data_IF_530726690234
#
_entry.id   IF_530726690234
#
_cell.length_a   1.000
_cell.length_b   1.000
_cell.length_c   1.000
_cell.angle_alpha   90.00
_cell.angle_beta   90.00
_cell.angle_gamma   90.00
#
_symmetry.space_group_name_H-M   'P 1'
#
loop_
_entity.id
_entity.type
_entity.pdbx_description
1 polymer ?
#
# COMPACT_ATOMS: atom_id res chain seq x y z
N UNK A 1 5.18 27.20 2.47
CA UNK A 1 4.55 26.22 2.42
C UNK A 1 5.30 25.26 4.01
N UNK A 2 4.56 25.61 4.90
CA UNK A 2 5.28 24.65 6.46
C UNK A 2 4.93 23.62 5.76
N UNK A 3 6.24 22.20 5.86
CA UNK A 3 6.07 20.92 6.03
C UNK A 3 5.08 20.16 7.09
N UNK A 4 4.28 19.61 6.50
CA UNK A 4 3.25 18.92 7.28
C UNK A 4 4.09 17.30 7.41
N UNK A 5 3.87 17.12 9.01
CA UNK A 5 4.26 15.44 9.28
C UNK A 5 3.67 14.51 9.08
N UNK A 6 4.21 13.44 8.09
CA UNK A 6 3.18 12.30 8.16
C UNK A 6 3.53 11.08 8.59
N UNK A 7 3.27 11.09 10.12
CA UNK A 7 3.74 9.82 10.52
C UNK A 7 3.86 8.21 9.80
N UNK A 8 2.94 7.82 8.70
CA UNK A 8 2.79 6.42 7.85
C UNK A 8 3.67 6.73 6.98
N UNK A 9 4.62 7.85 6.84
CA UNK A 9 5.44 7.65 5.81
C UNK A 9 7.14 7.95 6.48
N UNK A 10 6.80 7.51 8.01
CA UNK A 10 8.29 7.14 8.51
C UNK A 10 8.71 5.33 7.89
N UNK A 11 10.23 5.00 8.18
CA UNK A 11 10.51 4.16 8.05
C UNK A 11 9.93 2.63 8.72
N UNK A 12 9.59 1.65 7.65
CA UNK A 12 8.89 0.54 8.35
C UNK A 12 9.79 -0.44 9.83
N UNK A 13 9.75 -0.33 10.31
CA UNK A 13 10.40 -0.30 11.67
C UNK A 13 10.95 -1.54 11.95
N UNK A 14 12.14 -1.51 11.81
CA UNK A 14 13.74 -2.68 11.84
C UNK A 14 13.61 -3.20 13.35
N UNK A 15 12.64 -2.74 13.77
CA UNK A 15 12.38 -3.54 15.54
C UNK A 15 14.22 -4.14 16.03
N UNK A 16 14.91 -5.12 16.23
CA UNK A 16 15.64 -5.54 16.97
C UNK A 16 17.27 -5.64 15.84
N UNK A 17 17.04 -5.61 14.52
CA UNK A 17 17.15 -5.39 13.36
C UNK A 17 17.67 -3.85 12.72
N UNK A 18 17.68 -2.80 13.51
CA UNK A 18 17.75 -1.43 13.34
C UNK A 18 19.10 -1.68 13.39
N UNK A 19 19.90 -0.49 12.41
CA UNK A 19 21.59 -0.66 12.45
C UNK A 19 22.22 -1.76 11.55
N UNK A 20 21.91 -2.88 11.67
CA UNK A 20 21.84 -4.27 11.01
C UNK A 20 22.38 -3.68 9.15
N UNK A 21 23.39 -4.66 8.69
CA UNK A 21 23.82 -4.41 7.47
C UNK A 21 22.46 -4.82 6.61
N UNK A 22 21.87 -4.34 6.04
CA UNK A 22 20.99 -4.62 4.92
C UNK A 22 20.94 -5.94 3.95
N UNK A 23 22.65 -6.39 3.56
CA UNK A 23 22.68 -7.24 2.73
C UNK A 23 22.68 -8.17 3.97
N UNK A 24 22.29 -8.79 4.85
CA UNK A 24 23.04 -9.94 5.92
C UNK A 24 21.34 -10.84 6.11
N UNK A 25 21.98 -12.13 7.01
CA UNK A 25 20.65 -12.81 6.81
C UNK A 25 19.30 -12.18 7.88
N UNK A 26 20.14 -11.63 8.44
CA UNK A 26 18.88 -10.47 9.43
C UNK A 26 18.33 -9.29 8.38
N UNK A 27 18.85 -9.12 7.04
CA UNK A 27 18.25 -7.98 6.65
C UNK A 27 17.04 -9.09 5.31
N UNK A 28 17.45 -10.36 4.94
CA UNK A 28 16.39 -11.48 4.74
C UNK A 28 15.03 -11.51 4.91
N UNK A 29 15.56 -11.98 6.35
CA UNK A 29 14.52 -11.88 7.11
C UNK A 29 13.86 -11.06 7.45
N UNK A 30 14.07 -10.01 7.45
CA UNK A 30 13.37 -8.80 7.67
C UNK A 30 12.82 -8.09 6.51
N UNK A 31 12.75 -9.07 5.41
CA UNK A 31 12.29 -8.71 3.91
C UNK A 31 11.25 -9.49 3.56
N UNK A 32 10.68 -10.92 4.22
CA UNK A 32 10.26 -12.02 4.61
C UNK A 32 8.45 -10.85 4.55
N UNK A 33 8.26 -10.40 5.65
CA UNK A 33 7.47 -9.73 5.83
C UNK A 33 6.25 -9.09 5.09
N UNK A 34 7.29 -7.71 5.05
CA UNK A 34 6.82 -6.84 3.98
C UNK A 34 6.75 -7.04 2.35
N UNK A 35 7.37 -7.87 1.84
CA UNK A 35 7.75 -8.86 0.44
C UNK A 35 5.96 -9.44 0.38
N UNK A 36 5.68 -10.30 1.48
CA UNK A 36 4.18 -10.51 1.46
C UNK A 36 3.33 -9.87 1.19
N UNK A 37 3.51 -8.82 2.10
CA UNK A 37 2.06 -8.13 2.07
C UNK A 37 2.49 -7.20 0.85
N UNK A 38 3.17 -6.83 0.02
CA UNK A 38 2.58 -6.71 -1.81
C UNK A 38 2.18 -7.60 -2.04
N UNK A 39 2.57 -9.40 -1.80
CA UNK A 39 1.52 -9.99 -2.61
C UNK A 39 0.39 -10.26 -2.20
N UNK A 40 -0.20 -9.61 -1.24
CA UNK A 40 -1.92 -9.68 -1.15
C UNK A 40 -2.29 -10.42 0.58
N UNK A 41 -0.90 -10.52 1.31
CA UNK A 41 -0.82 -11.53 2.37
C UNK A 41 -0.48 -10.14 3.81
N UNK A 42 -1.33 -9.15 3.93
CA UNK A 42 -1.16 -8.19 5.08
C UNK A 42 -0.90 -8.67 6.32
N UNK A 43 -1.27 -9.55 6.82
CA UNK A 43 -1.85 -10.52 8.12
C UNK A 43 -0.52 -11.13 8.26
N UNK A 44 0.76 -11.37 7.44
CA UNK A 44 1.94 -11.93 7.69
C UNK A 44 2.46 -11.40 9.01
N UNK A 45 3.51 -11.47 9.64
CA UNK A 45 3.65 -10.79 10.65
C UNK A 45 5.08 -10.16 10.26
N UNK A 46 5.79 -8.87 10.78
CA UNK A 46 6.98 -8.31 10.58
C UNK A 46 7.89 -9.77 11.70
N UNK A 47 8.68 -10.26 10.82
CA UNK A 47 8.96 -11.02 11.22
C UNK A 47 10.93 -10.57 11.83
N UNK A 48 10.60 -9.84 13.10
CA UNK A 48 11.24 -8.40 13.47
C UNK A 48 10.83 -8.18 14.91
N UNK A 49 11.42 -8.77 16.24
CA UNK A 49 10.67 -8.51 17.11
C UNK A 49 11.26 -6.73 18.09
N UNK A 50 10.45 -6.40 18.23
CA UNK A 50 10.32 -5.17 18.67
C UNK A 50 9.55 -3.72 17.43
N UNK A 51 9.38 -4.36 16.40
CA UNK A 51 8.50 -3.68 15.15
C UNK A 51 7.53 -3.20 15.97
N UNK A 52 7.30 -1.95 15.82
CA UNK A 52 5.53 -1.22 15.68
C UNK A 52 5.19 -1.50 14.87
N UNK A 53 5.39 -1.67 13.52
CA UNK A 53 4.85 -2.36 12.18
C UNK A 53 4.56 -3.65 12.01
N UNK A 54 3.80 -4.37 13.18
CA UNK A 54 4.06 -5.82 13.50
C UNK A 54 3.41 -6.58 11.99
N UNK A 55 2.44 -5.97 11.15
CA UNK A 55 1.53 -6.84 10.08
C UNK A 55 1.69 -5.27 9.05
N UNK A 56 1.56 -6.03 7.54
CA UNK A 56 0.83 -4.79 6.38
C UNK A 56 -0.53 -4.52 6.82
N UNK A 57 -0.80 -4.88 7.35
CA UNK A 57 -2.73 -4.39 7.84
C UNK A 57 -2.16 -2.60 8.56
N UNK A 58 -1.29 -3.08 9.31
CA UNK A 58 -0.80 -2.07 10.54
C UNK A 58 -0.15 -0.68 9.51
N UNK A 59 0.62 -1.54 8.93
CA UNK A 59 1.50 -0.32 8.05
C UNK A 59 0.59 0.06 6.75
N UNK A 60 -0.10 -0.90 6.13
CA UNK A 60 -1.07 -0.37 4.99
C UNK A 60 -1.80 1.24 5.78
N UNK A 61 -3.00 0.82 6.79
CA UNK A 61 -3.49 2.17 7.24
C UNK A 61 -2.88 3.17 7.78
N UNK A 62 -1.73 2.96 8.02
CA UNK A 62 -0.83 4.13 8.75
C UNK A 62 -0.30 4.82 7.17
N UNK A 63 0.16 4.42 6.02
CA UNK A 63 0.84 4.64 5.07
C UNK A 63 -0.36 4.93 3.90
N UNK A 64 -1.34 4.32 3.96
CA UNK A 64 -2.98 5.37 3.10
C UNK A 64 -3.97 6.04 3.97
N UNK A 65 -3.85 6.53 5.28
CA UNK A 65 -4.06 7.75 6.40
C UNK A 65 -2.91 8.85 5.92
N UNK A 66 -1.73 8.47 5.77
CA UNK A 66 -0.68 9.84 5.00
C UNK A 66 -1.26 9.89 3.59
N UNK A 67 -1.14 8.67 2.26
CA UNK A 67 -1.53 9.15 1.22
C UNK A 67 -2.89 9.92 1.07
N UNK A 68 -3.77 9.38 2.04
CA UNK A 68 -5.11 10.32 2.19
C UNK A 68 -5.05 11.93 2.27
N UNK A 69 -3.85 11.84 3.81
CA UNK A 69 -3.76 13.31 4.15
C UNK A 69 -3.63 14.12 2.67
N UNK A 70 -2.31 13.59 2.29
CA UNK A 70 -1.88 14.17 0.98
C UNK A 70 -2.60 14.77 -0.33
N UNK A 71 -3.49 13.77 -0.66
CA UNK A 71 -4.52 13.88 -1.58
C UNK A 71 -5.66 14.93 -1.10
N UNK A 72 -6.39 15.09 -0.09
CA UNK A 72 -7.05 16.35 0.47
C UNK A 72 -6.22 17.33 0.74
N UNK A 73 -4.89 17.53 1.26
CA UNK A 73 -4.38 18.63 1.04
C UNK A 73 -4.08 19.10 -0.29
N UNK A 74 -4.01 18.41 -1.03
CA UNK A 74 -3.87 18.63 -2.45
C UNK A 74 -5.20 19.66 -3.44
N UNK A 75 -6.25 18.77 -2.72
CA UNK A 75 -7.47 19.28 -3.46
C UNK A 75 -7.90 20.49 -2.60
N UNK A 76 -7.49 20.26 -1.48
CA UNK A 76 -8.18 22.15 -0.43
C UNK A 76 -6.66 23.34 -1.30
N UNK A 77 -6.26 22.67 -1.54
CA UNK A 77 -5.19 24.02 -2.07
C UNK A 77 -4.50 23.53 -3.86
N UNK A 78 -5.47 23.59 -4.49
CA UNK A 78 -4.83 22.91 -6.20
C UNK A 78 -4.18 23.84 -6.73
N UNK A 79 -2.84 23.50 -7.16
CA UNK A 79 -1.79 23.77 -8.03
C UNK A 79 -1.10 22.82 -9.24
N UNK A 80 -2.33 23.32 -10.26
CA UNK A 80 -2.23 22.71 -11.36
C UNK A 80 -0.45 22.85 -11.91
N UNK A 81 -0.07 21.42 -12.55
CA UNK A 81 0.71 21.45 -13.46
C UNK A 81 0.50 21.62 -14.40
N UNK A 82 1.36 22.03 -15.84
CA UNK A 82 1.20 22.48 -17.19
C UNK A 82 0.49 21.29 -17.87
N UNK A 83 0.77 20.02 -17.13
CA UNK A 83 -0.24 18.69 -17.76
C UNK A 83 -1.93 19.21 -17.29
N UNK A 84 -2.30 20.23 -16.63
CA UNK A 84 -3.21 20.12 -15.99
C UNK A 84 -4.00 19.18 -14.20
N UNK A 85 -2.55 18.70 -14.14
CA UNK A 85 -2.75 17.49 -12.69
C UNK A 85 -2.14 18.71 -11.52
N UNK A 86 -3.16 18.43 -10.39
CA UNK A 86 -2.93 18.35 -9.18
C UNK A 86 -1.87 17.64 -8.32
N UNK A 87 -0.48 18.18 -8.21
CA UNK A 87 1.13 17.50 -8.09
C UNK A 87 1.40 17.36 -6.16
N UNK A 88 0.92 16.82 -5.79
CA UNK A 88 1.48 16.40 -3.80
C UNK A 88 2.62 15.90 -3.89
N UNK A 89 3.85 16.20 -3.40
CA UNK A 89 5.12 15.47 -2.76
C UNK A 89 5.17 15.02 -1.48
N UNK A 90 5.81 14.11 -1.06
CA UNK A 90 6.78 13.94 0.05
C UNK A 90 7.43 12.51 0.66
N UNK A 91 7.95 13.12 1.22
CA UNK A 91 9.51 12.60 1.38
C UNK A 91 9.21 11.38 2.11
N UNK A 92 9.87 10.19 2.04
CA UNK A 92 10.06 9.21 3.43
C UNK A 92 11.18 7.96 2.73
N UNK A 93 11.41 6.88 3.54
CA UNK A 93 12.37 5.95 3.79
C UNK A 93 12.07 5.18 2.40
N UNK A 94 13.03 4.73 1.67
CA UNK A 94 13.13 3.97 0.36
C UNK A 94 12.08 2.85 0.29
N UNK A 95 12.01 2.17 1.46
CA UNK A 95 11.43 0.63 1.74
C UNK A 95 9.79 0.90 2.32
N UNK A 96 9.52 2.35 2.73
CA UNK A 96 8.34 3.05 3.30
C UNK A 96 7.21 2.63 1.94
N UNK A 97 8.34 3.46 0.94
CA UNK A 97 7.74 3.95 -0.36
C UNK A 97 7.56 2.90 -1.10
N UNK A 98 8.45 2.23 -0.91
CA UNK A 98 8.41 1.00 -1.95
C UNK A 98 7.62 -0.10 -1.69
N UNK A 99 7.71 -0.82 0.05
CA UNK A 99 6.63 -1.50 -0.37
C UNK A 99 4.97 -0.99 -0.13
N UNK A 100 5.05 0.04 0.69
CA UNK A 100 3.44 0.92 0.48
C UNK A 100 2.89 1.44 -1.19
N UNK A 101 3.34 1.50 -2.11
CA UNK A 101 3.27 1.80 -3.23
C UNK A 101 2.70 0.44 -3.76
N UNK A 102 3.76 -0.84 -3.62
CA UNK A 102 3.34 -1.96 -4.30
C UNK A 102 1.71 -3.19 -3.76
N UNK A 103 1.74 -2.32 -2.45
CA UNK A 103 0.56 -2.77 -1.67
C UNK A 103 -0.37 -1.89 -2.34
N UNK A 104 -0.54 -0.89 -3.01
CA UNK A 104 -1.39 0.01 -2.98
C UNK A 104 -1.94 0.42 -4.85
N UNK A 105 -1.39 -0.17 -5.36
CA UNK A 105 -1.10 0.68 -6.64
C UNK A 105 -1.67 -1.08 -7.65
N UNK A 106 -2.36 -0.54 -8.86
CA UNK A 106 -2.95 -1.24 -10.00
C UNK A 106 -2.02 -1.97 -11.03
N UNK A 107 -0.72 -1.46 -10.78
CA UNK A 107 0.43 -2.64 -11.45
C UNK A 107 1.37 -2.53 -10.86
N UNK A 108 1.47 -3.30 -9.64
CA UNK A 108 2.32 -3.69 -8.78
C UNK A 108 3.33 -4.28 -9.66
N UNK A 109 4.77 -4.12 -9.66
CA UNK A 109 6.24 -5.03 -9.54
C UNK A 109 6.90 -4.92 -8.92
N UNK A 110 6.77 -6.18 -7.44
CA UNK A 110 7.39 -5.96 -6.08
C UNK A 110 8.83 -6.47 -6.77
N UNK A 111 9.19 -7.08 -7.81
CA UNK A 111 10.58 -7.12 -8.01
C UNK A 111 11.55 -5.80 -7.96
N UNK A 112 11.12 -4.69 -7.68
CA UNK A 112 11.65 -3.23 -8.29
C UNK A 112 12.54 -2.76 -6.89
N UNK A 113 11.82 -3.55 -5.99
CA UNK A 113 12.23 -2.99 -4.31
C UNK A 113 13.78 -4.16 -4.53
N UNK A 114 13.52 -5.12 -4.81
CA UNK A 114 14.78 -6.07 -5.18
C UNK A 114 15.91 -5.97 -6.47
N UNK A 115 15.13 -5.24 -7.28
CA UNK A 115 15.94 -5.17 -8.63
C UNK A 115 16.08 -3.67 -9.28
N UNK A 116 15.91 -2.96 -8.50
CA UNK A 116 15.99 -1.19 -8.59
C UNK A 116 15.26 -0.68 -7.43
N UNK A 117 16.42 -1.35 -6.44
CA UNK A 117 16.21 -0.79 -4.74
C UNK A 117 16.50 1.19 -5.19
N UNK A 118 15.47 1.91 -4.40
CA UNK A 118 15.63 3.47 -4.94
C UNK A 118 16.56 3.90 -4.07
N UNK A 119 17.34 4.41 -4.86
CA UNK A 119 18.57 5.65 -3.92
C UNK A 119 17.90 6.92 -3.30
N UNK A 120 18.75 7.58 -3.11
CA UNK A 120 17.95 8.53 -1.78
C UNK A 120 18.19 9.21 -2.87
N UNK A 121 17.03 9.98 -2.93
CA UNK A 121 16.38 11.24 -3.71
C UNK A 121 15.78 10.42 -5.18
N UNK A 122 15.53 8.86 -5.28
CA UNK A 122 14.77 8.36 -6.00
C UNK A 122 13.50 8.80 -6.18
N UNK A 123 12.45 9.12 -6.79
CA UNK A 123 11.16 9.23 -6.87
C UNK A 123 10.03 8.20 -7.35
N UNK A 124 8.87 7.97 -6.82
CA UNK A 124 8.19 6.74 -7.33
C UNK A 124 6.90 7.66 -7.78
N UNK A 125 6.55 7.70 -8.91
CA UNK A 125 5.31 8.73 -9.47
C UNK A 125 4.00 7.41 -9.77
N UNK A 126 3.16 7.94 -8.54
CA UNK A 126 1.91 7.24 -8.91
C UNK A 126 0.79 8.22 -9.36
N UNK A 127 -0.42 8.18 -10.31
CA UNK A 127 -1.68 8.64 -10.67
C UNK A 127 -2.85 8.50 -10.58
N UNK A 128 -3.64 8.82 -10.08
CA UNK A 128 -4.85 8.27 -9.32
C UNK A 128 -5.80 9.12 -8.37
N UNK A 129 -6.49 8.20 -7.80
CA UNK A 129 -7.48 8.91 -6.66
C UNK A 129 -8.19 8.04 -5.75
N UNK A 130 -8.15 8.16 -5.19
CA UNK A 130 -9.35 7.00 -3.73
C UNK A 130 -9.77 6.12 -4.81
N UNK A 131 -10.64 6.90 -4.71
CA UNK A 131 -11.90 5.95 -5.76
C UNK A 131 -11.47 5.56 -6.95
N UNK A 132 -10.73 5.59 -7.80
CA UNK A 132 -10.38 5.12 -8.93
C UNK A 132 -9.41 4.18 -8.95
N UNK A 133 -8.59 3.98 -7.90
CA UNK A 133 -7.40 3.40 -8.05
C UNK A 133 -5.81 4.28 -7.98
N UNK A 134 -4.68 3.58 -7.52
CA UNK A 134 -3.36 4.36 -8.23
C UNK A 134 -2.62 3.54 -9.48
N UNK A 135 -1.98 4.30 -10.48
CA UNK A 135 -1.17 3.57 -10.89
C UNK A 135 0.20 4.02 -11.13
N UNK A 136 0.78 3.40 -10.75
CA UNK A 136 2.34 4.01 -10.88
C UNK A 136 2.49 4.03 -12.37
N UNK A 137 3.59 5.42 -12.48
CA UNK A 137 3.82 5.79 -13.85
C UNK A 137 5.17 5.69 -14.06
N UNK A 138 5.68 5.88 -12.81
CA UNK A 138 7.30 5.78 -13.02
C UNK A 138 8.07 5.45 -11.87
N UNK A 139 9.39 4.51 -11.57
CA UNK A 139 9.38 4.41 -10.41
C UNK A 139 11.16 4.71 -11.18
N UNK A 140 11.54 5.53 -10.26
CA UNK A 140 12.84 6.40 -10.25
C UNK A 140 13.54 6.82 -11.42
N UNK A 141 12.49 7.62 -12.27
CA UNK A 141 12.70 8.10 -13.65
C UNK A 141 12.19 6.85 -14.80
N UNK A 142 12.61 5.16 -14.68
CA UNK A 142 11.82 4.45 -15.31
C UNK A 142 10.77 4.38 -15.60
N UNK A 143 10.24 4.89 -16.96
CA UNK A 143 8.32 4.63 -17.30
C UNK A 143 7.93 3.30 -16.82
N UNK A 144 6.93 3.13 -16.41
CA UNK A 144 6.12 2.30 -15.69
C UNK A 144 4.96 1.94 -17.02
N UNK A 145 4.87 1.11 -17.49
CA UNK A 145 3.75 0.48 -18.54
C UNK A 145 2.60 0.68 -17.92
N UNK A 146 1.27 0.54 -18.35
CA UNK A 146 -0.34 0.51 -18.04
C UNK A 146 0.07 -1.33 -17.65
N UNK A 147 -0.82 -1.84 -16.63
CA UNK A 147 -0.70 -3.30 -16.14
C UNK A 147 -1.18 -4.06 -17.67
N UNK A 148 -0.48 -5.54 -17.25
CA UNK A 148 -0.90 -6.44 -18.46
C UNK A 148 -2.10 -7.28 -17.64
N UNK A 149 -2.75 -8.19 -18.86
CA UNK A 149 -3.27 -8.78 -18.40
C UNK A 149 -2.94 -9.92 -16.95
N UNK A 150 -2.02 -10.47 -16.70
CA UNK A 150 -1.93 -11.43 -15.56
C UNK A 150 -1.58 -10.62 -14.40
N UNK A 151 -0.94 -9.57 -14.41
CA UNK A 151 -0.73 -7.97 -13.49
C UNK A 151 -2.40 -7.66 -13.21
N UNK A 152 -2.94 -7.60 -13.91
CA UNK A 152 -4.57 -6.83 -13.40
C UNK A 152 -5.32 -8.36 -12.80
N UNK A 153 -5.38 -9.65 -13.41
CA UNK A 153 -6.09 -10.62 -12.79
C UNK A 153 -5.26 -10.65 -11.27
N UNK A 154 -3.75 -10.50 -11.20
CA UNK A 154 -3.44 -10.73 -9.51
C UNK A 154 -3.73 -9.71 -8.88
N UNK A 155 -4.07 -8.57 -9.16
CA UNK A 155 -4.34 -7.65 -8.55
C UNK A 155 -5.96 -7.56 -8.82
N UNK A 156 -7.07 -9.02 -8.80
CA UNK A 156 -7.93 -8.93 -8.62
C UNK A 156 -8.31 -9.79 -7.66
N UNK A 157 -7.27 -10.53 -8.15
CA UNK A 157 -7.25 -12.02 -6.76
C UNK A 157 -6.50 -11.26 -5.66
N UNK A 158 -5.53 -10.34 -5.59
CA UNK A 158 -5.23 -9.14 -4.83
C UNK A 158 -6.03 -9.09 -3.16
N UNK A 159 -6.44 -8.24 -4.21
CA UNK A 159 -7.81 -6.96 -3.29
C UNK A 159 -8.83 -8.23 -2.95
N UNK A 160 -9.66 -9.17 -3.81
CA UNK A 160 -10.29 -10.44 -3.05
C UNK A 160 -9.91 -11.07 -1.96
N UNK A 161 -8.46 -11.26 -1.57
CA UNK A 161 -8.40 -12.07 -0.54
C UNK A 161 -7.76 -11.27 0.58
N UNK A 162 -6.98 -9.81 0.23
CA UNK A 162 -6.81 -8.89 1.34
C UNK A 162 -7.83 -8.21 1.84
N UNK A 163 -9.20 -8.37 1.84
CA UNK A 163 -9.98 -7.63 2.30
C UNK A 163 -10.47 -8.22 3.61
N UNK A 164 -11.23 -9.51 3.52
CA UNK A 164 -11.13 -10.38 4.55
C UNK A 164 -10.10 -10.59 5.82
N UNK A 165 -8.66 -10.56 5.36
CA UNK A 165 -7.57 -10.28 6.50
C UNK A 165 -7.45 -9.08 7.08
N UNK A 166 -8.06 -7.80 6.42
CA UNK A 166 -8.07 -6.44 6.69
C UNK A 166 -9.21 -6.38 7.74
N UNK A 167 -9.90 -6.84 7.46
CA UNK A 167 -11.27 -7.01 8.35
C UNK A 167 -11.01 -7.77 9.38
N UNK A 168 -11.01 -8.59 9.73
CA UNK A 168 -10.86 -10.18 10.75
C UNK A 168 -9.75 -9.26 11.69
N UNK A 169 -8.55 -8.94 11.06
CA UNK A 169 -7.31 -7.54 11.64
C UNK A 169 -8.19 -6.99 12.70
N UNK A 170 -8.79 -5.93 12.41
CA UNK A 170 -9.56 -4.77 12.22
C UNK A 170 -10.49 -4.70 13.31
N UNK A 171 -11.52 -5.93 13.49
CA UNK A 171 -11.96 -6.78 14.45
C UNK A 171 -11.71 -6.80 14.98
N UNK A 172 -10.59 -8.23 15.04
CA UNK A 172 -9.94 -8.47 16.36
C UNK A 172 -9.19 -7.25 17.46
N UNK A 173 -8.68 -6.58 16.46
CA UNK A 173 -7.67 -5.19 17.38
C UNK A 173 -9.32 -4.17 17.79
N UNK A 174 -9.85 -3.98 17.21
CA UNK A 174 -10.41 -3.57 17.98
C UNK A 174 -11.55 -3.50 19.28
N UNK A 175 -10.92 -4.94 19.66
CA UNK A 175 -11.92 -5.75 20.79
C UNK A 175 -10.95 -5.25 22.44
N UNK A 176 -9.44 -4.53 21.97
CA UNK A 176 -9.03 -4.31 22.97
C UNK A 176 -8.54 -2.68 23.42
N UNK A 177 -9.99 -2.09 22.57
CA UNK A 177 -10.43 -1.01 22.87
C UNK A 177 -11.16 -0.80 24.22
N UNK A 178 -12.18 -1.84 24.59
CA UNK A 178 -13.36 -1.73 25.35
C UNK A 178 -13.95 -0.95 24.96
N UNK A 179 -14.16 -0.25 23.56
CA UNK A 179 -15.42 0.42 23.56
C UNK A 179 -16.74 -0.39 22.31
N UNK A 180 -17.50 -0.40 23.04
CA UNK A 180 -18.96 -1.29 21.95
C UNK A 180 -19.16 -0.54 20.64
N UNK A 181 -18.50 1.24 20.72
CA UNK A 181 -19.26 1.16 19.46
C UNK A 181 -17.84 1.17 18.09
N UNK A 182 -16.59 1.15 18.72
CA UNK A 182 -15.26 1.04 18.35
C UNK A 182 -15.67 -0.51 17.39
N UNK A 183 -15.79 -1.26 18.08
CA UNK A 183 -15.98 -2.62 18.09
C UNK A 183 -17.51 -2.90 16.96
N UNK A 184 -18.11 -2.60 17.09
CA UNK A 184 -19.45 -2.10 16.09
C UNK A 184 -19.09 -1.53 14.85
N UNK A 185 -18.72 -0.78 14.66
CA UNK A 185 -17.77 -0.10 13.88
C UNK A 185 -16.88 -0.78 13.11
N UNK A 186 -15.72 -1.63 13.22
CA UNK A 186 -14.79 -2.70 12.81
C UNK A 186 -15.71 -3.54 11.76
N UNK A 187 -16.79 -3.80 12.53
CA UNK A 187 -17.52 -5.22 12.32
C UNK A 187 -18.06 -5.01 10.81
N UNK A 188 -19.08 -3.48 11.05
CA UNK A 188 -19.43 -2.86 9.91
C UNK A 188 -18.68 -2.72 8.36
N UNK A 189 -17.47 -2.36 9.41
CA UNK A 189 -16.84 -1.85 7.76
C UNK A 189 -16.08 -2.56 7.39
N UNK A 190 -15.70 -4.05 7.91
CA UNK A 190 -15.36 -5.43 7.40
C UNK A 190 -16.02 -6.10 6.81
N UNK A 191 -17.30 -6.18 7.11
CA UNK A 191 -18.62 -6.77 6.03
C UNK A 191 -18.60 -5.93 4.97
N UNK A 192 -18.62 -5.03 4.94
CA UNK A 192 -18.95 -3.74 3.70
C UNK A 192 -17.81 -3.64 2.85
N UNK A 193 -16.30 -4.37 3.28
CA UNK A 193 -14.93 -4.06 2.63
C UNK A 193 -14.84 -5.42 1.58
N UNK A 194 -15.29 -6.61 2.49
CA UNK A 194 -15.59 -8.08 2.40
C UNK A 194 -16.75 -8.41 1.42
N UNK A 195 -17.72 -7.91 1.27
CA UNK A 195 -18.63 -7.29 0.62
C UNK A 195 -18.45 -6.86 -0.75
N UNK A 196 -17.77 -5.69 -1.03
CA UNK A 196 -17.36 -4.84 -1.91
C UNK A 196 -16.50 -6.14 -2.67
N UNK A 197 -15.33 -6.30 -2.19
CA UNK A 197 -14.10 -7.04 -2.58
C UNK A 197 -15.26 -8.10 -3.48
N UNK A 198 -16.01 -8.80 -2.91
CA UNK A 198 -16.40 -10.40 -3.33
C UNK A 198 -17.36 -9.79 -4.89
N UNK A 199 -18.08 -8.86 -4.31
CA UNK A 199 -18.86 -8.64 -5.40
C UNK A 199 -18.17 -8.07 -7.20
N UNK A 200 -16.98 -7.06 -6.48
CA UNK A 200 -16.09 -6.33 -7.27
C UNK A 200 -15.48 -7.56 -8.46
N UNK A 201 -14.83 -8.50 -7.63
CA UNK A 201 -14.08 -9.72 -8.37
C UNK A 201 -14.67 -10.26 -9.21
N UNK A 202 -15.61 -10.60 -9.44
CA UNK A 202 -15.92 -11.00 -10.87
C UNK A 202 -16.03 -10.59 -12.08
N UNK A 203 -16.33 -8.64 -11.63
CA UNK A 203 -16.54 -7.59 -12.26
C UNK A 203 -15.56 -7.43 -12.94
N UNK A 204 -14.62 -6.86 -12.16
CA UNK A 204 -13.26 -6.91 -12.52
C UNK A 204 -11.95 -8.03 -13.61
N UNK A 205 -12.11 -8.94 -12.87
CA UNK A 205 -11.88 -10.25 -14.05
C UNK A 205 -12.45 -10.35 -15.30
N UNK A 206 -13.75 -10.02 -15.15
CA UNK A 206 -14.78 -10.03 -16.68
C UNK A 206 -14.16 -8.87 -17.35
N UNK A 207 -14.07 -7.61 -16.90
CA UNK A 207 -13.69 -6.12 -17.47
C UNK A 207 -12.26 -6.24 -17.60
N UNK A 208 -11.36 -6.77 -17.02
CA UNK A 208 -9.63 -7.07 -17.92
C UNK A 208 -9.65 -7.72 -19.07
N UNK A 209 -10.77 -9.23 -18.94
CA UNK A 209 -10.56 -10.19 -20.18
C UNK A 209 -11.39 -9.30 -21.16
N UNK A 210 -12.13 -8.41 -21.27
CA UNK A 210 -12.48 -8.16 -22.73
C UNK A 210 -11.59 -6.85 -22.91
N UNK A 211 -11.10 -6.40 -22.20
CA UNK A 211 -9.85 -4.93 -22.26
C UNK A 211 -8.83 -5.95 -23.16
N UNK A 212 -8.34 -7.09 -22.54
CA UNK A 212 -7.57 -7.70 -23.56
C UNK A 212 -7.51 -8.02 -24.65
N UNK A 213 -9.16 -8.14 -25.06
CA UNK A 213 -9.39 -8.29 -26.61
C UNK A 213 -9.90 -7.50 -27.48
N UNK A 214 -10.35 -6.46 -26.92
CA UNK A 214 -11.12 -5.71 -28.19
C UNK A 214 -9.83 -4.57 -28.09
#
# INVERSE_FOLDING_TARGET
MTPQDLPGLNEINAGIFEDFPQISPAGLLYLVGPMAWTFGFPIVPMLNPGSIDFNGVVFGHTFNGAVQTMYDTALANPVPAADGKVTVVSYSSAFTIGVGTMMGVDNPNPLLILTHPLPNTGVVVVQGNPTGGWTMVSWDGMPVAPASLPTELFVDVRNLITAPQIAAFDIGWSLFTGDPATIVNAVRTGIDEVGTAVVQFPVAVATDLIDAVC
#
